data_IF_144073620230
#
_entry.id   IF_144073620230
#
_cell.length_a   1.000
_cell.length_b   1.000
_cell.length_c   1.000
_cell.angle_alpha   90.00
_cell.angle_beta   90.00
_cell.angle_gamma   90.00
#
_symmetry.space_group_name_H-M   'P 1'
#
loop_
_entity.id
_entity.type
_entity.pdbx_description
1 polymer ?
#
# COMPACT_ATOMS: atom_id res chain seq x y z
N UNK A 1 26.79 15.76 -26.08
CA UNK A 1 25.93 15.80 -25.56
C UNK A 1 25.53 15.27 -24.10
N UNK A 2 25.69 14.67 -23.57
CA UNK A 2 25.62 14.10 -21.93
C UNK A 2 26.45 15.24 -21.21
N UNK A 3 27.86 15.49 -21.38
CA UNK A 3 28.77 16.08 -21.09
C UNK A 3 28.14 18.08 -20.46
N UNK A 4 27.84 18.14 -21.65
CA UNK A 4 27.18 19.57 -21.75
C UNK A 4 26.02 19.56 -21.07
N UNK A 5 25.08 18.45 -21.41
CA UNK A 5 23.80 18.90 -20.57
C UNK A 5 24.08 18.66 -18.66
N UNK A 6 24.91 18.07 -18.27
CA UNK A 6 25.41 18.02 -17.14
C UNK A 6 25.78 19.31 -16.07
N UNK A 7 27.17 19.59 -17.22
CA UNK A 7 27.02 20.84 -17.01
C UNK A 7 26.27 21.91 -16.90
N UNK A 8 25.47 22.19 -18.03
CA UNK A 8 24.20 22.92 -18.29
C UNK A 8 23.14 22.77 -16.61
N UNK A 9 22.80 21.47 -16.47
CA UNK A 9 22.24 21.35 -15.61
C UNK A 9 22.80 21.88 -14.11
N UNK A 10 23.92 21.08 -13.37
CA UNK A 10 24.95 21.86 -12.63
C UNK A 10 25.23 23.46 -12.55
N UNK A 11 24.37 23.85 -13.32
CA UNK A 11 24.96 25.54 -13.46
C UNK A 11 24.02 26.10 -12.18
N UNK A 12 24.81 26.77 -11.30
CA UNK A 12 24.66 27.34 -9.79
C UNK A 12 23.66 28.04 -9.55
N UNK A 13 23.56 29.02 -10.71
CA UNK A 13 22.63 29.88 -10.79
C UNK A 13 21.00 28.99 -10.62
N UNK A 14 20.73 27.75 -10.90
CA UNK A 14 19.71 26.72 -11.04
C UNK A 14 19.57 26.18 -9.15
N UNK A 15 20.32 26.23 -8.81
CA UNK A 15 20.31 25.75 -7.61
C UNK A 15 21.04 26.09 -6.33
N UNK A 16 21.64 27.33 -6.30
CA UNK A 16 22.36 28.11 -5.36
C UNK A 16 21.88 29.52 -5.49
N UNK A 17 22.09 30.45 -3.89
CA UNK A 17 21.58 31.83 -4.23
C UNK A 17 23.24 32.26 -4.89
N UNK A 18 22.55 33.37 -5.66
CA UNK A 18 23.89 34.03 -6.35
C UNK A 18 24.76 34.67 -6.28
N UNK A 19 25.22 34.60 -4.59
CA UNK A 19 26.46 34.91 -4.19
C UNK A 19 27.36 33.83 -3.90
N UNK A 20 26.61 32.26 -4.08
CA UNK A 20 27.62 30.72 -3.47
C UNK A 20 27.77 29.88 -4.65
N UNK A 21 28.88 29.36 -4.38
CA UNK A 21 29.24 28.84 -5.57
C UNK A 21 29.45 27.35 -5.05
N UNK A 22 29.20 25.78 -5.95
CA UNK A 22 29.42 24.69 -5.55
C UNK A 22 30.81 24.69 -4.55
N UNK A 23 32.11 25.39 -4.71
CA UNK A 23 32.87 25.12 -4.41
C UNK A 23 32.97 25.39 -2.33
N UNK A 24 31.93 26.18 -2.46
CA UNK A 24 31.80 26.77 -1.05
C UNK A 24 30.76 25.41 0.08
N UNK A 25 30.24 24.78 -0.72
CA UNK A 25 29.39 23.50 -0.20
C UNK A 25 30.81 22.18 -0.64
N UNK A 26 31.51 22.25 -0.47
CA UNK A 26 32.73 21.09 -0.31
C UNK A 26 33.22 20.75 1.01
N UNK A 27 33.66 19.42 1.38
CA UNK A 27 33.36 18.85 2.25
C UNK A 27 34.92 19.76 3.04
N UNK A 28 34.88 20.30 4.35
CA UNK A 28 35.95 21.03 4.80
C UNK A 28 35.99 21.63 6.33
N UNK A 29 36.59 21.52 7.11
CA UNK A 29 37.15 21.78 8.67
C UNK A 29 36.30 20.48 9.44
N UNK A 30 36.25 19.31 8.98
CA UNK A 30 35.22 18.90 9.33
C UNK A 30 33.79 18.73 9.13
N UNK A 31 33.48 19.48 8.77
CA UNK A 31 31.67 19.71 7.99
C UNK A 31 31.91 18.60 6.96
N UNK A 32 31.29 17.96 6.59
CA UNK A 32 30.60 17.13 5.69
C UNK A 32 29.17 17.90 5.08
N UNK A 33 29.22 18.17 3.23
CA UNK A 33 28.12 18.98 3.04
C UNK A 33 27.36 17.71 2.31
N UNK A 34 26.15 17.88 2.03
CA UNK A 34 25.20 16.67 0.91
C UNK A 34 25.84 17.07 -0.83
N UNK A 35 25.80 15.64 -1.07
CA UNK A 35 26.75 15.53 -2.71
C UNK A 35 25.89 14.76 -3.40
N UNK A 36 24.85 15.07 -4.63
CA UNK A 36 24.25 14.48 -5.92
C UNK A 36 24.72 13.05 -5.56
N UNK A 37 26.44 12.39 -5.55
CA UNK A 37 26.62 11.32 -5.39
C UNK A 37 26.04 9.93 -3.81
N UNK A 38 25.90 10.59 -3.20
CA UNK A 38 25.54 10.26 -2.24
C UNK A 38 23.66 9.41 -2.51
N UNK A 39 23.16 10.10 -3.05
CA UNK A 39 21.60 9.29 -3.95
C UNK A 39 21.90 8.17 -4.48
N UNK A 40 23.19 7.61 -5.21
CA UNK A 40 23.54 6.73 -5.46
C UNK A 40 23.08 5.01 -5.09
N UNK A 41 24.02 5.61 -3.62
CA UNK A 41 23.37 4.29 -2.12
C UNK A 41 22.19 4.04 -2.35
N UNK A 42 20.99 4.82 -2.87
CA UNK A 42 19.53 4.78 -2.63
C UNK A 42 19.30 3.49 -2.96
N UNK A 43 19.67 3.31 -4.75
CA UNK A 43 19.43 2.20 -5.48
C UNK A 43 19.87 0.65 -5.02
N UNK A 44 21.28 0.49 -4.67
CA UNK A 44 21.86 -0.86 -4.15
C UNK A 44 20.81 -1.44 -2.70
N UNK A 45 20.63 -0.11 -1.90
CA UNK A 45 19.97 0.05 -0.59
C UNK A 45 17.97 -0.30 -0.99
N UNK A 46 17.55 -0.13 -2.13
CA UNK A 46 16.33 -0.38 -2.37
C UNK A 46 16.35 -1.90 -2.98
N UNK A 47 17.52 -2.37 -3.56
CA UNK A 47 17.24 -3.69 -3.44
C UNK A 47 17.93 -4.32 -2.21
N UNK A 48 18.21 -4.08 -1.87
CA UNK A 48 18.65 -4.64 -0.10
C UNK A 48 17.23 -4.84 0.29
N UNK A 49 16.49 -3.62 0.34
CA UNK A 49 15.12 -4.13 1.28
C UNK A 49 14.20 -4.62 0.28
N UNK A 50 13.96 -5.18 -0.93
CA UNK A 50 13.03 -5.78 -1.69
C UNK A 50 13.81 -7.42 -1.76
N UNK A 51 15.00 -7.53 -1.05
CA UNK A 51 15.44 -8.54 -0.77
C UNK A 51 15.12 -9.12 0.99
N UNK A 52 14.91 -8.26 1.71
CA UNK A 52 14.54 -8.35 3.45
C UNK A 52 13.17 -8.07 2.77
N UNK A 53 12.38 -7.16 2.34
CA UNK A 53 11.01 -7.89 2.18
C UNK A 53 10.11 -9.33 1.78
N UNK A 54 11.11 -9.66 0.70
CA UNK A 54 11.03 -11.65 0.38
C UNK A 54 11.06 -12.41 1.51
N UNK A 55 11.95 -11.88 2.61
CA UNK A 55 12.06 -13.02 3.46
C UNK A 55 11.01 -12.45 4.65
N UNK A 56 10.88 -11.57 4.90
CA UNK A 56 9.98 -10.72 5.73
C UNK A 56 8.75 -10.88 5.77
N UNK A 57 7.80 -11.15 4.13
CA UNK A 57 6.71 -11.75 3.52
C UNK A 57 6.89 -12.92 4.16
N UNK A 58 8.04 -14.12 3.62
CA UNK A 58 7.72 -15.21 4.14
C UNK A 58 7.41 -15.56 5.29
N UNK A 59 8.47 -15.14 6.82
CA UNK A 59 9.28 -15.56 7.74
C UNK A 59 8.33 -15.18 9.01
N UNK A 60 7.70 -13.53 8.49
CA UNK A 60 6.97 -13.23 9.76
C UNK A 60 5.58 -12.70 9.60
N UNK A 61 5.16 -11.99 7.95
CA UNK A 61 4.04 -11.99 7.65
C UNK A 61 2.79 -13.55 7.12
N UNK A 62 3.52 -14.52 6.49
CA UNK A 62 2.67 -15.80 6.03
C UNK A 62 1.98 -15.83 7.73
N UNK A 63 3.32 -16.39 8.20
CA UNK A 63 2.86 -16.98 10.03
C UNK A 63 1.91 -16.28 10.96
N UNK A 64 1.93 -14.76 10.52
CA UNK A 64 1.51 -13.48 11.33
C UNK A 64 -0.04 -13.80 10.88
N UNK A 65 -0.19 -13.56 9.33
CA UNK A 65 -1.36 -14.27 8.62
C UNK A 65 -2.08 -15.29 9.08
N UNK A 66 -1.98 -15.99 9.23
CA UNK A 66 -2.31 -17.70 9.42
C UNK A 66 -2.68 -17.38 10.95
N UNK A 67 -1.99 -16.71 12.32
CA UNK A 67 -2.63 -16.56 13.52
C UNK A 67 -3.51 -15.64 13.44
N UNK A 68 -3.63 -14.86 12.51
CA UNK A 68 -4.54 -13.98 12.65
C UNK A 68 -6.48 -14.70 11.85
N UNK A 69 -6.30 -16.17 11.96
CA UNK A 69 -7.22 -16.52 11.04
C UNK A 69 -7.39 -16.33 9.39
N UNK A 70 -6.35 -15.82 8.50
CA UNK A 70 -6.47 -15.63 7.47
C UNK A 70 -6.04 -16.86 6.57
N UNK A 71 -6.91 -17.77 6.27
CA UNK A 71 -6.80 -18.93 5.13
C UNK A 71 -6.09 -19.03 4.14
N UNK A 72 -5.08 -19.70 3.40
CA UNK A 72 -4.78 -19.67 2.10
C UNK A 72 -5.44 -20.67 1.39
N UNK A 73 -6.19 -19.49 0.53
CA UNK A 73 -7.69 -20.29 -0.37
C UNK A 73 -6.92 -20.64 -0.67
N UNK A 74 -6.80 -22.05 -1.17
CA UNK A 74 -6.42 -22.95 -2.13
C UNK A 74 -7.58 -22.55 -3.02
N UNK A 75 -6.83 -21.46 -4.39
CA UNK A 75 -7.82 -21.66 -5.58
C UNK A 75 -8.05 -22.81 -6.52
N UNK A 76 -9.28 -23.10 -6.58
CA UNK A 76 -9.80 -23.87 -7.50
C UNK A 76 -9.09 -23.91 -8.53
N UNK A 77 -8.61 -24.79 -9.39
CA UNK A 77 -8.60 -24.82 -10.85
C UNK A 77 -9.82 -24.74 -11.51
N UNK A 78 -9.43 -24.09 -12.00
CA UNK A 78 -10.34 -23.75 -13.47
C UNK A 78 -10.63 -24.83 -14.57
N UNK A 79 -11.47 -25.73 -14.93
CA UNK A 79 -11.52 -26.65 -16.10
C UNK A 79 -11.06 -26.02 -17.25
N UNK A 80 -9.92 -26.63 -17.46
CA UNK A 80 -9.35 -26.02 -19.21
C UNK A 80 -10.88 -25.76 -19.84
N UNK A 81 -11.31 -24.99 -21.29
CA UNK A 81 -12.17 -24.92 -21.56
C UNK A 81 -11.42 -23.54 -22.76
N UNK A 82 -10.68 -23.96 -23.82
CA UNK A 82 -10.05 -23.43 -24.98
C UNK A 82 -11.07 -22.18 -25.44
N UNK A 83 -12.32 -22.24 -25.93
CA UNK A 83 -13.09 -21.86 -26.63
C UNK A 83 -13.55 -20.43 -25.21
N UNK A 84 -13.72 -20.89 -24.21
CA UNK A 84 -14.24 -19.73 -22.95
C UNK A 84 -12.74 -18.51 -22.65
N UNK A 85 -11.63 -19.42 -22.66
CA UNK A 85 -10.41 -18.60 -22.52
C UNK A 85 -9.95 -18.19 -23.17
N UNK A 86 -10.25 -18.26 -24.88
CA UNK A 86 -9.91 -17.02 -26.35
C UNK A 86 -10.86 -16.16 -25.56
N UNK A 87 -12.40 -16.07 -25.74
CA UNK A 87 -12.86 -15.21 -25.65
C UNK A 87 -12.70 -14.22 -24.71
N UNK A 88 -11.82 -14.85 -23.31
CA UNK A 88 -11.63 -14.06 -22.14
C UNK A 88 -10.53 -13.36 -22.83
N UNK A 89 -9.84 -13.77 -23.37
CA UNK A 89 -8.62 -12.67 -23.92
C UNK A 89 -8.24 -11.93 -24.94
N UNK A 90 -9.51 -12.48 -25.68
CA UNK A 90 -9.54 -11.71 -27.09
C UNK A 90 -10.48 -10.60 -27.24
N UNK A 91 -11.86 -10.68 -26.46
CA UNK A 91 -13.14 -10.53 -26.68
C UNK A 91 -13.22 -9.43 -25.28
N UNK A 92 -13.70 -10.00 -24.13
CA UNK A 92 -14.18 -8.89 -22.84
C UNK A 92 -14.27 -9.93 -22.00
N UNK A 93 -13.84 -9.46 -20.59
CA UNK A 93 -13.90 -9.81 -19.61
C UNK A 93 -14.91 -10.11 -18.30
N UNK A 94 -16.25 -9.75 -18.89
CA UNK A 94 -17.17 -9.20 -18.81
C UNK A 94 -18.28 -9.27 -19.64
N UNK A 95 -18.64 -10.73 -20.25
CA UNK A 95 -19.54 -11.23 -21.22
C UNK A 95 -21.14 -10.62 -20.83
N UNK A 96 -21.68 -10.40 -22.02
CA UNK A 96 -22.97 -9.86 -22.25
C UNK A 96 -24.11 -11.31 -21.97
N UNK A 97 -25.55 -10.76 -21.67
CA UNK A 97 -26.15 -12.29 -21.86
C UNK A 97 -26.27 -13.04 -22.72
N UNK A 98 -26.13 -11.79 -24.04
CA UNK A 98 -26.12 -12.65 -25.58
C UNK A 98 -24.80 -13.23 -25.52
N UNK A 99 -23.85 -13.00 -25.27
CA UNK A 99 -22.40 -13.84 -25.04
C UNK A 99 -22.41 -15.05 -24.50
N UNK A 100 -22.87 -15.09 -23.44
CA UNK A 100 -23.33 -16.13 -22.09
C UNK A 100 -24.28 -17.15 -22.83
N UNK A 101 -25.08 -16.62 -23.66
CA UNK A 101 -26.14 -17.69 -24.08
C UNK A 101 -25.04 -18.33 -25.57
N UNK A 102 -24.73 -17.47 -26.61
CA UNK A 102 -24.04 -17.75 -27.23
C UNK A 102 -22.73 -18.71 -27.24
N UNK A 103 -21.99 -18.49 -26.36
CA UNK A 103 -20.44 -19.30 -25.24
C UNK A 103 -21.41 -20.84 -24.78
N UNK A 104 -22.55 -20.74 -24.18
CA UNK A 104 -23.10 -22.00 -23.65
C UNK A 104 -23.50 -22.56 -24.81
N UNK A 105 -24.07 -22.31 -25.91
CA UNK A 105 -24.68 -23.18 -27.14
C UNK A 105 -22.72 -23.74 -27.51
N UNK A 106 -22.07 -23.27 -27.49
CA UNK A 106 -20.67 -23.77 -28.25
C UNK A 106 -20.25 -24.75 -27.61
N UNK A 107 -20.51 -25.01 -26.33
CA UNK A 107 -19.20 -25.34 -25.42
C UNK A 107 -20.05 -26.62 -25.05
N UNK A 108 -21.35 -26.71 -25.49
CA UNK A 108 -22.60 -27.45 -24.68
C UNK A 108 -22.67 -27.58 -23.14
N UNK A 109 -22.54 -26.52 -22.61
CA UNK A 109 -22.63 -25.92 -21.31
C UNK A 109 -23.70 -25.26 -21.09
N UNK A 110 -24.32 -24.94 -19.62
CA UNK A 110 -25.01 -24.59 -19.12
C UNK A 110 -25.22 -22.98 -19.41
N UNK A 111 -26.17 -21.88 -18.74
CA UNK A 111 -25.15 -20.10 -19.03
C UNK A 111 -24.87 -20.36 -17.79
N UNK A 112 -25.51 -20.81 -16.51
CA UNK A 112 -24.80 -20.79 -15.39
C UNK A 112 -23.11 -21.52 -14.88
N UNK A 113 -23.34 -22.29 -15.76
CA UNK A 113 -21.70 -23.27 -15.76
C UNK A 113 -20.35 -22.10 -16.63
N UNK A 114 -21.20 -21.14 -17.81
CA UNK A 114 -20.33 -19.98 -18.40
C UNK A 114 -20.35 -19.07 -17.47
N UNK A 115 -20.91 -18.29 -16.97
CA UNK A 115 -21.30 -17.61 -15.56
C UNK A 115 -20.47 -17.58 -14.95
N UNK A 116 -20.34 -19.25 -14.05
CA UNK A 116 -19.17 -19.68 -13.31
C UNK A 116 -17.77 -19.60 -13.54
N UNK A 117 -17.66 -19.86 -14.73
CA UNK A 117 -16.27 -20.35 -15.29
C UNK A 117 -15.82 -18.93 -15.78
N UNK A 118 -16.52 -18.01 -16.39
CA UNK A 118 -15.73 -16.13 -16.29
C UNK A 118 -15.66 -15.92 -14.78
N UNK A 119 -16.52 -15.76 -13.98
CA UNK A 119 -16.37 -15.33 -12.44
C UNK A 119 -15.16 -16.09 -11.77
N UNK A 120 -15.15 -17.42 -11.96
CA UNK A 120 -13.67 -18.21 -11.69
C UNK A 120 -12.51 -17.79 -12.04
N UNK A 121 -12.66 -17.79 -13.62
CA UNK A 121 -11.75 -17.11 -14.05
C UNK A 121 -10.95 -15.68 -13.87
N UNK A 122 -11.85 -14.81 -13.38
CA UNK A 122 -11.92 -13.41 -13.09
C UNK A 122 -10.90 -13.72 -11.88
N UNK A 123 -11.48 -14.33 -10.85
CA UNK A 123 -10.97 -14.79 -9.69
C UNK A 123 -9.55 -15.45 -9.55
N UNK A 124 -9.63 -15.96 -10.51
CA UNK A 124 -7.64 -16.52 -10.43
C UNK A 124 -6.61 -15.27 -10.97
N UNK A 125 -7.11 -14.33 -11.80
CA UNK A 125 -6.55 -13.06 -11.94
C UNK A 125 -6.14 -12.51 -10.77
N UNK A 126 -7.00 -12.30 -9.74
CA UNK A 126 -7.16 -11.43 -8.62
C UNK A 126 -6.35 -11.81 -7.88
N UNK A 127 -5.47 -10.60 -6.79
CA UNK A 127 -4.46 -11.18 -5.89
C UNK A 127 -4.81 -11.76 -4.88
N UNK A 128 -4.62 -12.94 -4.12
CA UNK A 128 -5.06 -13.55 -2.88
C UNK A 128 -5.23 -12.34 -1.48
N UNK A 129 -6.15 -12.59 -0.68
CA UNK A 129 -6.12 -12.16 0.56
C UNK A 129 -5.14 -12.14 1.47
N UNK A 130 -3.93 -13.28 1.37
CA UNK A 130 -2.72 -13.81 2.10
C UNK A 130 -1.58 -12.22 1.45
N UNK A 131 -1.68 -12.55 0.21
CA UNK A 131 -0.87 -11.04 -0.36
C UNK A 131 -0.87 -10.09 -0.34
N UNK A 132 -2.18 -9.79 -0.61
CA UNK A 132 -2.64 -8.10 -0.08
C UNK A 132 -2.12 -7.82 1.84
N UNK A 133 -2.48 -8.92 2.83
CA UNK A 133 -1.83 -8.92 3.93
C UNK A 133 -0.38 -8.46 4.11
N UNK A 134 0.15 -9.53 3.47
CA UNK A 134 1.47 -9.50 3.56
C UNK A 134 2.48 -8.26 2.82
N UNK A 135 1.79 -7.64 2.03
CA UNK A 135 2.28 -6.27 1.65
C UNK A 135 1.98 -5.47 2.48
N UNK A 136 0.61 -5.33 3.21
CA UNK A 136 0.20 -4.33 4.09
C UNK A 136 1.56 -4.56 5.14
N UNK A 137 1.68 -5.78 5.69
CA UNK A 137 2.41 -5.75 6.60
C UNK A 137 3.71 -5.31 6.93
N UNK A 138 4.14 -5.58 5.89
CA UNK A 138 5.63 -5.35 5.16
C UNK A 138 5.68 -3.62 5.42
N UNK A 139 4.32 -3.10 4.70
CA UNK A 139 4.51 -1.31 4.49
C UNK A 139 4.48 -0.96 5.72
N UNK A 140 3.72 -1.35 6.70
CA UNK A 140 3.24 -0.51 8.06
C UNK A 140 4.63 -1.46 9.01
N UNK A 141 5.33 -2.08 8.70
CA UNK A 141 6.37 -2.46 9.70
C UNK A 141 7.02 -1.29 9.47
N UNK A 142 7.66 -1.13 7.96
CA UNK A 142 8.78 -0.09 7.66
C UNK A 142 8.15 1.49 7.90
N UNK A 143 6.56 1.70 7.72
CA UNK A 143 6.48 2.71 8.17
C UNK A 143 6.37 3.22 9.71
N UNK A 144 6.06 2.01 10.62
CA UNK A 144 6.26 2.24 12.02
C UNK A 144 7.92 2.04 12.41
N UNK A 145 8.78 1.75 12.08
CA UNK A 145 10.35 1.64 11.92
C UNK A 145 10.78 3.11 11.42
N UNK A 146 10.43 3.74 10.14
CA UNK A 146 11.11 5.01 10.09
C UNK A 146 9.98 6.33 10.88
N UNK A 147 8.81 5.83 11.21
CA UNK A 147 8.08 7.14 12.15
C UNK A 147 9.04 7.13 13.27
N UNK A 148 9.82 5.90 13.92
CA UNK A 148 10.53 6.04 15.55
C UNK A 148 11.29 6.56 15.23
N UNK A 149 12.09 5.90 13.75
CA UNK A 149 13.77 6.96 13.67
C UNK A 149 13.54 7.76 13.09
N UNK A 150 12.32 8.44 12.71
CA UNK A 150 12.22 10.15 12.17
C UNK A 150 11.97 10.86 13.94
N UNK A 151 11.54 10.54 14.41
CA UNK A 151 11.16 11.09 15.78
C UNK A 151 12.53 10.76 16.71
N UNK A 152 13.10 9.81 16.63
CA UNK A 152 14.29 9.74 17.30
C UNK A 152 15.46 10.88 16.53
N UNK A 153 15.55 10.78 15.51
CA UNK A 153 16.85 12.19 14.81
C UNK A 153 16.26 13.23 14.92
N UNK A 154 15.11 13.47 14.93
CA UNK A 154 14.72 14.79 15.12
C UNK A 154 14.31 15.59 16.21
N UNK A 155 14.27 14.51 17.41
CA UNK A 155 14.21 14.99 19.07
C UNK A 155 14.43 16.23 19.61
N UNK A 156 15.98 16.28 19.36
CA UNK A 156 17.18 16.75 20.01
C UNK A 156 17.21 18.03 18.43
N UNK A 157 16.98 18.76 17.43
CA UNK A 157 17.14 19.39 16.65
C UNK A 157 16.29 20.73 16.78
N UNK A 158 16.89 21.65 16.66
CA UNK A 158 16.12 23.00 17.38
C UNK A 158 15.50 23.25 16.09
N UNK A 159 15.60 23.02 14.87
CA UNK A 159 14.58 23.28 13.77
C UNK A 159 13.37 22.81 13.52
N UNK A 160 12.98 21.85 14.36
CA UNK A 160 11.42 20.97 14.74
C UNK A 160 10.67 21.91 15.57
N UNK A 161 11.57 22.96 16.59
CA UNK A 161 10.99 23.52 17.70
C UNK A 161 10.80 25.04 17.09
N UNK A 162 11.95 25.50 16.49
CA UNK A 162 11.56 27.10 15.94
C UNK A 162 12.01 26.63 14.20
N UNK A 163 10.79 26.93 13.18
CA UNK A 163 10.84 27.12 11.89
C UNK A 163 12.25 28.01 11.42
N UNK A 164 12.06 28.94 11.88
CA UNK A 164 13.52 29.46 11.65
C UNK A 164 14.61 29.34 10.93
N UNK A 165 14.69 28.14 12.51
CA UNK A 165 16.67 27.39 12.78
C UNK A 165 16.24 26.48 11.10
N UNK A 166 15.63 26.33 10.04
CA UNK A 166 15.57 25.69 9.21
C UNK A 166 16.53 26.28 8.10
N UNK A 167 16.16 27.25 7.79
CA UNK A 167 16.87 28.12 6.86
C UNK A 167 18.10 28.96 7.88
N UNK A 168 18.35 29.01 8.94
CA UNK A 168 19.48 29.57 9.41
C UNK A 168 20.71 28.41 9.14
N UNK A 169 22.01 29.42 8.71
CA UNK A 169 22.99 29.25 8.08
C UNK A 169 22.86 28.72 6.33
N UNK A 170 21.76 28.36 6.21
CA UNK A 170 21.82 27.95 4.71
C UNK A 170 22.02 29.01 3.69
N UNK A 171 22.63 28.52 2.42
CA UNK A 171 23.14 27.51 1.74
C UNK A 171 24.20 26.52 2.57
N UNK A 172 24.72 26.78 3.89
CA UNK A 172 26.44 26.51 3.87
C UNK A 172 25.64 25.70 5.38
N UNK A 173 24.59 24.62 5.47
CA UNK A 173 24.30 23.62 6.28
C UNK A 173 24.66 22.13 6.34
N UNK A 174 26.02 22.33 7.69
CA UNK A 174 26.41 20.44 7.59
C UNK A 174 25.31 19.73 7.48
N UNK A 175 25.48 18.58 6.79
CA UNK A 175 25.12 16.95 6.82
C UNK A 175 25.48 16.56 7.60
N UNK A 176 24.10 16.06 8.77
CA UNK A 176 24.41 15.30 9.93
C UNK A 176 24.22 13.91 9.69
N UNK A 177 24.68 12.76 10.52
CA UNK A 177 24.47 11.55 9.85
C UNK A 177 23.02 10.79 10.02
N UNK A 178 22.12 11.44 11.30
CA UNK A 178 21.33 10.61 11.54
C UNK A 178 20.29 11.49 10.14
N UNK A 179 20.21 12.82 9.67
CA UNK A 179 19.33 13.30 8.92
C UNK A 179 20.17 12.41 7.38
N UNK A 180 21.12 12.17 6.97
CA UNK A 180 21.60 11.40 5.78
C UNK A 180 20.72 9.87 5.71
N UNK A 181 20.76 9.34 7.26
CA UNK A 181 20.38 7.81 7.01
C UNK A 181 18.92 8.00 6.90
N UNK A 182 18.45 8.91 7.41
CA UNK A 182 16.95 9.07 7.23
C UNK A 182 16.82 9.21 5.96
N UNK A 183 17.05 10.14 5.17
CA UNK A 183 16.77 10.63 3.78
C UNK A 183 17.07 9.13 2.84
N UNK A 184 18.41 8.35 3.29
CA UNK A 184 18.84 7.27 2.18
C UNK A 184 17.75 6.11 2.77
N UNK A 185 16.98 5.82 3.76
CA UNK A 185 16.23 4.91 4.20
C UNK A 185 14.87 5.43 3.75
N UNK A 186 14.59 6.10 3.74
CA UNK A 186 13.27 6.44 2.61
C UNK A 186 13.06 6.47 1.49
N UNK A 187 14.07 7.46 0.88
CA UNK A 187 14.08 7.38 -0.59
C UNK A 187 14.28 5.66 -0.63
N UNK A 188 15.19 4.79 -0.66
CA UNK A 188 15.40 3.68 -0.45
C UNK A 188 13.92 2.95 -1.20
N UNK A 189 13.37 3.36 0.10
CA UNK A 189 12.14 2.45 0.41
C UNK A 189 11.04 2.73 -1.05
N UNK A 190 10.95 3.84 -1.60
CA UNK A 190 10.38 4.41 -2.29
C UNK A 190 11.09 4.02 -4.11
N UNK A 191 11.93 3.72 -3.91
CA UNK A 191 12.31 3.28 -5.23
C UNK A 191 12.51 1.17 -5.00
N UNK A 192 12.71 0.94 -3.68
CA UNK A 192 11.69 -0.76 -3.56
C UNK A 192 10.50 -0.67 -4.01
N UNK A 193 9.57 0.13 -3.41
CA UNK A 193 8.26 0.36 -4.02
C UNK A 193 7.66 0.30 -5.48
N UNK A 194 8.69 1.38 -6.06
CA UNK A 194 8.62 1.58 -7.33
C UNK A 194 9.45 0.02 -8.61
N UNK A 195 10.63 -0.30 -8.06
CA UNK A 195 10.59 -1.47 -8.52
C UNK A 195 9.86 -2.80 -8.10
N UNK A 196 9.26 -3.01 -7.53
CA UNK A 196 7.70 -3.68 -7.07
C UNK A 196 6.49 -3.54 -7.72
N UNK A 197 6.63 -2.63 -8.59
CA UNK A 197 5.27 -2.32 -9.45
C UNK A 197 4.86 -3.48 -10.25
N UNK A 198 5.92 -4.19 -10.83
CA UNK A 198 5.91 -5.30 -11.55
C UNK A 198 4.84 -6.67 -10.88
N UNK A 199 5.44 -6.72 -9.65
CA UNK A 199 5.12 -7.69 -9.13
C UNK A 199 3.97 -7.50 -8.08
N UNK A 200 3.45 -6.33 -7.93
CA UNK A 200 2.64 -5.81 -6.65
C UNK A 200 1.07 -5.90 -7.42
N UNK A 201 0.44 -5.67 -6.24
CA UNK A 201 -1.26 -5.76 -6.67
C UNK A 201 -1.84 -4.50 -7.59
N UNK A 202 -2.02 -4.74 -9.05
CA UNK A 202 -2.61 -3.67 -9.28
C UNK A 202 -3.47 -2.74 -9.23
N UNK A 203 -3.90 -1.73 -8.57
CA UNK A 203 -5.81 -1.35 -8.13
C UNK A 203 -5.69 -0.12 -8.84
N UNK A 204 -7.25 0.10 -9.21
CA UNK A 204 -7.59 1.33 -10.57
C UNK A 204 -6.91 2.43 -9.93
N UNK A 205 -6.33 3.08 -8.88
CA UNK A 205 -5.63 4.07 -9.01
C UNK A 205 -4.02 3.77 -8.84
N UNK A 206 -3.86 2.57 -10.02
CA UNK A 206 -1.98 2.16 -9.83
C UNK A 206 -1.30 3.53 -10.45
N UNK A 207 -2.12 4.14 -11.64
CA UNK A 207 -1.18 5.36 -12.07
C UNK A 207 -1.28 6.53 -11.23
N UNK A 208 -1.81 6.82 -10.49
CA UNK A 208 -1.43 8.28 -9.77
C UNK A 208 -0.99 7.66 -8.48
N UNK A 209 -0.78 6.35 -8.10
CA UNK A 209 -0.07 5.66 -7.28
C UNK A 209 1.79 6.14 -7.82
N UNK A 210 1.81 5.37 -8.93
CA UNK A 210 3.06 5.66 -9.21
C UNK A 210 3.83 7.40 -9.71
N UNK A 211 2.85 7.95 -10.18
CA UNK A 211 2.87 9.64 -10.18
C UNK A 211 3.59 10.02 -8.87
N UNK A 212 2.45 9.84 -7.78
CA UNK A 212 3.27 10.36 -7.13
C UNK A 212 4.52 9.52 -6.20
N UNK A 213 4.74 7.99 -6.38
CA UNK A 213 6.30 7.91 -5.92
C UNK A 213 7.06 8.37 -6.75
N UNK A 214 6.81 8.73 -7.90
CA UNK A 214 7.92 9.33 -9.00
C UNK A 214 8.23 11.19 -8.53
N UNK A 215 7.05 11.51 -8.09
CA UNK A 215 7.02 12.65 -7.04
C UNK A 215 7.54 13.10 -5.88
N UNK A 216 7.20 11.90 -4.75
CA UNK A 216 8.38 11.85 -3.67
C UNK A 216 9.91 11.84 -3.84
N UNK A 217 10.03 10.80 -4.75
CA UNK A 217 11.78 10.42 -5.10
C UNK A 217 12.38 11.59 -5.63
N UNK A 218 11.59 12.26 -6.40
CA UNK A 218 12.11 13.55 -7.54
C UNK A 218 12.28 14.76 -6.19
N UNK A 219 10.91 15.10 -4.87
CA UNK A 219 11.13 15.87 -4.79
C UNK A 219 12.70 15.64 -3.28
N UNK A 220 12.49 14.63 -2.68
CA UNK A 220 13.38 14.66 -2.27
C UNK A 220 15.04 14.48 -2.54
N UNK A 221 15.16 13.96 -3.96
CA UNK A 221 16.66 14.09 -4.73
C UNK A 221 16.53 15.32 -5.15
N UNK A 222 15.74 16.14 -5.55
CA UNK A 222 16.09 17.62 -5.39
C UNK A 222 16.15 18.04 -3.78
N UNK A 223 15.76 18.45 -3.00
CA UNK A 223 15.71 18.55 -1.95
C UNK A 223 17.45 18.14 -1.04
N UNK A 224 17.73 17.34 -1.19
CA UNK A 224 19.09 16.92 -1.39
C UNK A 224 20.07 17.61 -1.89
N UNK A 225 19.88 18.08 -3.00
CA UNK A 225 20.30 18.58 -4.48
C UNK A 225 20.46 19.65 -3.76
N UNK A 226 19.90 20.20 -3.72
CA UNK A 226 19.82 22.42 -3.00
C UNK A 226 20.30 21.84 -1.39
N UNK A 227 20.45 20.69 -0.61
CA UNK A 227 20.77 21.32 0.54
C UNK A 227 19.56 21.49 1.18
N UNK A 228 18.08 21.83 1.15
CA UNK A 228 16.85 21.74 1.56
C UNK A 228 16.88 20.57 2.87
N UNK A 229 17.56 19.77 3.60
CA UNK A 229 17.46 18.88 4.32
C UNK A 229 17.15 19.35 5.53
N UNK A 230 17.02 20.10 6.07
CA UNK A 230 16.14 20.49 7.39
C UNK A 230 14.37 20.69 7.23
N UNK A 231 14.44 21.46 6.22
CA UNK A 231 12.93 21.21 5.50
C UNK A 231 12.57 20.12 5.04
N UNK A 232 13.47 19.24 4.31
CA UNK A 232 12.63 18.14 3.67
C UNK A 232 12.08 17.03 4.84
N UNK A 233 13.33 16.90 6.14
CA UNK A 233 13.02 15.92 6.75
C UNK A 233 11.95 16.76 8.06
N UNK A 234 11.52 17.97 7.77
CA UNK A 234 9.93 18.03 8.35
C UNK A 234 9.07 17.30 7.48
N UNK A 235 9.55 17.83 6.17
CA UNK A 235 8.28 17.45 5.34
C UNK A 235 7.85 15.39 5.59
N UNK A 236 9.06 15.26 5.41
CA UNK A 236 9.13 13.51 5.82
C UNK A 236 8.48 12.99 6.96
N UNK A 237 8.68 13.89 7.69
CA UNK A 237 7.71 13.59 9.53
C UNK A 237 6.72 13.62 9.30
N UNK A 238 6.23 14.57 8.77
CA UNK A 238 4.69 14.66 8.92
C UNK A 238 3.74 13.95 8.11
N UNK A 239 4.56 13.13 6.85
CA UNK A 239 3.83 12.47 6.48
C UNK A 239 4.02 11.01 6.34
N UNK A 240 5.57 10.43 7.52
CA UNK A 240 5.06 9.11 7.98
C UNK A 240 4.13 8.93 9.09
N UNK A 241 3.93 9.90 9.94
CA UNK A 241 2.65 9.46 11.07
C UNK A 241 1.96 8.89 10.86
N UNK A 242 1.16 9.44 9.75
CA UNK A 242 -0.17 9.10 9.59
C UNK A 242 -0.12 7.14 9.04
N UNK A 243 0.63 7.28 8.32
CA UNK A 243 0.79 5.89 6.74
C UNK A 243 1.07 4.50 7.91
N UNK A 244 1.47 4.64 8.52
CA UNK A 244 1.58 3.19 9.39
C UNK A 244 0.12 2.66 10.11
N UNK A 245 -0.87 4.11 10.71
CA UNK A 245 -2.28 3.69 11.01
C UNK A 245 -3.01 2.89 10.27
N UNK A 246 -2.69 3.86 8.79
CA UNK A 246 -3.40 3.46 7.44
C UNK A 246 -3.19 2.03 7.12
N UNK A 247 -1.81 1.57 6.88
CA UNK A 247 -1.32 -0.19 6.63
C UNK A 247 -1.75 -1.24 7.74
N UNK A 248 -1.84 -0.31 9.13
CA UNK A 248 -2.75 -1.43 10.09
C UNK A 248 -3.94 -1.39 9.99
N UNK A 249 -4.50 0.08 9.64
CA UNK A 249 -6.31 -0.81 9.48
C UNK A 249 -6.82 -1.46 7.93
N UNK A 250 -5.87 -1.35 6.95
CA UNK A 250 -5.46 -2.75 5.70
C UNK A 250 -5.40 -3.92 6.40
N UNK A 251 -4.48 -4.43 7.17
CA UNK A 251 -4.12 -5.39 7.98
C UNK A 251 -4.96 -6.20 8.51
N UNK A 252 -6.14 -5.10 9.31
CA UNK A 252 -7.32 -5.75 10.07
C UNK A 252 -8.46 -5.99 9.25
N UNK A 253 -8.60 -5.29 8.62
CA UNK A 253 -9.39 -5.49 7.48
C UNK A 253 -9.16 -6.60 7.02
N UNK A 254 -8.16 -6.67 5.94
CA UNK A 254 -7.53 -8.56 5.54
C UNK A 254 -8.17 -9.47 6.95
N UNK A 255 -8.05 -9.30 8.12
CA UNK A 255 -8.45 -10.53 8.77
C UNK A 255 -9.64 -10.17 9.44
N UNK A 256 -10.46 -9.48 8.51
CA UNK A 256 -11.80 -9.44 9.18
C UNK A 256 -12.07 -9.12 10.59
N UNK A 257 -11.43 -8.08 11.16
CA UNK A 257 -11.44 -7.52 12.32
C UNK A 257 -12.06 -6.00 12.50
N UNK A 258 -13.50 -6.44 12.04
CA UNK A 258 -14.13 -4.31 11.99
C UNK A 258 -14.40 -3.51 12.42
N UNK A 259 -14.30 -4.05 13.73
CA UNK A 259 -14.58 -3.33 14.67
C UNK A 259 -12.79 -2.39 14.86
N UNK A 260 -11.50 -2.93 15.14
CA UNK A 260 -10.44 -2.57 14.97
C UNK A 260 -10.00 -2.17 14.25
N UNK A 261 -10.16 -2.58 12.61
CA UNK A 261 -10.40 -1.70 11.38
C UNK A 261 -10.85 0.15 11.60
N UNK A 262 -12.08 -0.21 12.17
CA UNK A 262 -12.95 1.23 12.62
C UNK A 262 -11.83 2.12 13.12
N UNK A 263 -11.67 1.39 13.93
CA UNK A 263 -11.22 2.62 15.28
C UNK A 263 -9.56 3.12 14.56
N UNK A 264 -9.03 1.81 13.47
CA UNK A 264 -7.65 2.22 13.35
C UNK A 264 -7.89 3.45 12.07
N UNK A 265 -9.09 3.15 11.36
CA UNK A 265 -9.24 4.40 10.05
C UNK A 265 -9.57 5.17 11.24
N UNK A 266 -10.03 5.63 12.04
CA UNK A 266 -10.38 6.56 12.56
C UNK A 266 -9.12 7.81 12.91
N UNK A 267 -8.36 6.91 13.97
CA UNK A 267 -6.97 7.52 14.31
C UNK A 267 -6.48 7.94 12.88
N UNK A 268 -6.19 6.90 11.79
CA UNK A 268 -5.20 7.23 10.57
C UNK A 268 -5.99 8.91 10.70
N UNK A 269 -7.67 8.68 10.04
CA UNK A 269 -8.12 9.87 9.54
C UNK A 269 -7.47 11.04 10.08
N UNK A 270 -7.74 11.29 11.95
CA UNK A 270 -7.78 12.24 12.50
C UNK A 270 -6.08 12.79 12.15
N UNK A 271 -5.21 11.15 12.32
CA UNK A 271 -3.09 12.10 11.93
C UNK A 271 -3.37 12.29 10.60
N UNK A 272 -3.99 12.32 9.93
CA UNK A 272 -3.41 12.66 8.41
C UNK A 272 -4.44 13.91 8.28
N UNK A 273 -5.79 14.58 8.87
CA UNK A 273 -6.06 15.60 8.57
C UNK A 273 -5.19 16.70 9.72
N UNK A 274 -4.81 16.22 10.68
CA UNK A 274 -3.87 17.13 11.41
C UNK A 274 -2.53 17.56 10.63
N UNK A 275 -1.78 16.33 10.45
CA UNK A 275 -0.40 15.87 9.70
C UNK A 275 -0.35 16.97 8.29
N UNK A 276 -1.46 16.73 7.31
CA UNK A 276 -1.25 16.83 6.08
C UNK A 276 -2.33 18.10 5.83
N UNK A 277 -3.64 18.76 6.32
CA UNK A 277 -4.47 19.52 6.13
C UNK A 277 -4.17 20.60 7.01
N UNK A 278 -3.29 20.79 8.21
CA UNK A 278 -3.06 21.59 9.59
C UNK A 278 -1.76 22.18 9.08
N UNK A 279 -0.88 21.06 9.82
CA UNK A 279 0.34 20.88 10.18
C UNK A 279 1.42 22.04 9.10
N UNK A 280 0.95 20.75 7.57
CA UNK A 280 2.00 21.28 6.37
C UNK A 280 1.48 22.23 5.64
N UNK A 281 0.12 22.81 5.64
CA UNK A 281 0.09 24.01 5.08
C UNK A 281 0.41 25.18 5.42
N UNK A 282 0.16 25.17 6.86
CA UNK A 282 0.07 26.17 7.87
C UNK A 282 2.00 26.32 8.65
N UNK A 283 2.53 25.63 8.66
CA UNK A 283 3.53 25.69 9.50
C UNK A 283 4.84 25.42 8.03
N UNK A 284 4.63 23.76 7.50
CA UNK A 284 5.70 23.60 6.09
C UNK A 284 5.70 24.18 5.35
N UNK A 285 4.85 24.57 4.40
CA UNK A 285 4.26 25.41 3.51
C UNK A 285 5.26 27.01 3.31
N UNK A 286 4.43 27.53 4.57
CA UNK A 286 5.09 28.88 5.10
C UNK A 286 6.44 28.70 5.52
N UNK A 287 6.78 27.71 6.47
CA UNK A 287 8.17 27.37 6.72
C UNK A 287 8.91 27.76 5.36
N UNK A 288 8.55 26.73 3.85
CA UNK A 288 9.25 26.89 2.39
C UNK A 288 9.24 28.19 1.52
N UNK A 289 8.08 28.36 1.94
CA UNK A 289 7.72 29.74 0.78
C UNK A 289 7.49 31.16 0.95
N UNK A 290 7.58 31.40 2.46
CA UNK A 290 7.83 32.96 3.11
C UNK A 290 9.16 32.83 3.87
N UNK A 291 9.47 31.93 4.68
CA UNK A 291 10.73 32.63 5.45
C UNK A 291 11.93 32.53 4.97
N UNK A 292 12.51 32.13 3.79
CA UNK A 292 13.49 32.16 2.93
C UNK A 292 13.43 33.24 2.11
N UNK A 293 12.26 33.93 2.13
CA UNK A 293 12.10 35.32 1.17
C UNK A 293 12.85 36.35 1.73
N UNK A 294 12.55 36.57 3.04
CA UNK A 294 13.45 37.25 4.23
C UNK A 294 14.84 37.33 3.72
N UNK A 295 15.76 36.79 3.06
CA UNK A 295 17.19 36.00 3.38
C UNK A 295 17.45 36.12 1.82
N UNK A 296 16.94 35.69 1.10
CA UNK A 296 17.24 35.09 -0.51
C UNK A 296 16.28 35.60 -1.41
N UNK A 297 16.85 36.06 -2.25
CA UNK A 297 15.87 36.21 -3.85
C UNK A 297 15.35 34.65 -4.55
N UNK A 298 14.16 34.43 -4.97
CA UNK A 298 13.50 33.43 -5.55
C UNK A 298 15.04 33.04 -6.66
N UNK A 299 15.46 31.86 -6.57
CA UNK A 299 16.14 31.40 -7.88
C UNK A 299 15.55 29.84 -8.22
N UNK A 300 15.83 29.37 -8.82
CA UNK A 300 15.25 27.88 -9.85
C UNK A 300 14.42 26.77 -8.97
N UNK A 301 15.44 26.20 -8.35
CA UNK A 301 15.46 25.14 -7.21
C UNK A 301 14.43 25.32 -6.09
N UNK A 302 14.59 26.83 -5.81
CA UNK A 302 13.48 27.03 -4.89
C UNK A 302 12.34 27.35 -4.89
N UNK A 303 12.15 27.97 -6.62
CA UNK A 303 10.82 27.50 -7.33
C UNK A 303 10.09 26.47 -7.58
N UNK A 304 11.36 25.71 -7.60
CA UNK A 304 10.81 23.92 -8.35
C UNK A 304 10.49 23.31 -7.40
N UNK A 305 10.73 23.57 -5.88
CA UNK A 305 10.69 22.65 -5.14
C UNK A 305 9.16 22.77 -4.20
N UNK A 306 9.02 24.19 -4.05
CA UNK A 306 8.13 24.91 -3.55
C UNK A 306 6.66 24.67 -4.66
N UNK A 307 6.86 24.81 -5.63
CA UNK A 307 5.74 23.98 -6.65
C UNK A 307 5.75 22.99 -6.94
N UNK A 308 6.23 21.67 -6.19
CA UNK A 308 6.27 20.45 -6.17
C UNK A 308 5.55 20.57 -4.96
N UNK A 309 5.67 21.09 -3.65
CA UNK A 309 5.15 21.05 -2.64
C UNK A 309 3.98 21.30 -2.27
N UNK A 310 3.52 22.63 -3.28
CA UNK A 310 2.08 22.73 -3.41
C UNK A 310 1.22 22.23 -4.33
N UNK A 311 1.82 21.42 -5.19
CA UNK A 311 1.12 19.91 -6.09
C UNK A 311 0.86 19.39 -5.09
N UNK A 312 1.56 18.50 -4.36
CA UNK A 312 1.27 17.59 -2.88
C UNK A 312 1.15 18.45 -2.11
N UNK A 313 0.33 19.02 -1.59
CA UNK A 313 -0.78 19.90 -1.33
C UNK A 313 -1.82 20.00 -1.59
N UNK A 314 -2.53 20.19 -2.52
CA UNK A 314 -3.44 19.69 -3.62
C UNK A 314 -3.88 18.13 -3.78
N UNK A 315 -2.83 17.27 -3.73
CA UNK A 315 -2.99 15.99 -3.58
C UNK A 315 -3.89 15.38 -2.26
N UNK A 316 -2.79 16.39 -1.16
CA UNK A 316 -3.68 15.73 0.17
C UNK A 316 -4.77 16.16 0.31
N UNK A 317 -5.53 17.69 -0.22
CA UNK A 317 -6.85 18.24 -0.28
C UNK A 317 -7.86 16.62 -1.04
N UNK A 318 -7.15 16.39 -1.89
CA UNK A 318 -7.97 15.12 -2.98
C UNK A 318 -8.11 13.99 -2.22
N UNK A 319 -6.98 13.55 -1.28
CA UNK A 319 -7.01 12.71 -0.96
C UNK A 319 -8.02 12.53 0.81
N UNK A 320 -7.64 13.76 1.44
CA UNK A 320 -8.13 13.79 2.30
C UNK A 320 -10.03 14.01 1.87
N UNK A 321 -10.33 14.45 0.74
CA UNK A 321 -12.02 14.72 0.30
C UNK A 321 -12.30 12.78 0.21
N UNK A 322 -11.63 12.15 -0.10
CA UNK A 322 -12.26 10.73 0.20
C UNK A 322 -12.40 10.30 1.14
N UNK A 323 -10.84 10.38 2.43
CA UNK A 323 -10.98 9.93 3.60
C UNK A 323 -12.23 10.61 4.56
N UNK A 324 -12.76 11.85 4.23
CA UNK A 324 -14.07 12.31 5.08
C UNK A 324 -15.35 11.75 4.04
N UNK A 325 -15.13 11.32 2.62
CA UNK A 325 -16.29 10.88 2.03
C UNK A 325 -16.69 9.39 2.88
N UNK A 326 -15.26 8.49 2.94
CA UNK A 326 -15.17 7.54 3.78
C UNK A 326 -15.97 7.53 5.33
N UNK A 327 -15.42 8.13 6.45
CA UNK A 327 -15.76 8.47 7.69
C UNK A 327 -17.25 9.06 7.31
N UNK A 328 -18.14 9.67 6.62
CA UNK A 328 -19.32 9.90 6.33
C UNK A 328 -19.92 8.44 6.52
N UNK A 329 -19.63 7.65 5.12
CA UNK A 329 -20.34 6.35 5.10
C UNK A 329 -19.71 4.82 6.58
N UNK A 330 -18.71 5.21 6.84
CA UNK A 330 -18.62 4.54 8.26
C UNK A 330 -19.86 4.96 9.66
N UNK A 331 -20.00 6.34 9.80
CA UNK A 331 -20.88 7.09 10.65
C UNK A 331 -22.13 6.54 10.09
N UNK A 332 -22.87 6.74 9.19
CA UNK A 332 -24.36 7.10 8.72
C UNK A 332 -24.81 5.56 8.32
N UNK A 333 -23.73 4.59 7.71
CA UNK A 333 -24.18 3.04 7.55
C UNK A 333 -23.67 1.87 8.20
N UNK A 334 -22.79 2.34 9.12
CA UNK A 334 -22.62 1.03 10.24
C UNK A 334 -21.48 -0.14 9.81
N UNK A 335 -21.27 0.44 8.36
CA UNK A 335 -20.13 -0.44 7.75
C UNK A 335 -19.11 0.38 6.79
N UNK A 336 -17.87 -0.18 7.02
CA UNK A 336 -17.07 -0.06 6.39
C UNK A 336 -16.66 -0.58 5.20
N UNK A 337 -17.25 -0.06 3.85
CA UNK A 337 -16.98 -0.57 2.50
C UNK A 337 -15.84 0.41 2.13
N UNK A 338 -14.51 0.46 1.62
CA UNK A 338 -13.27 1.43 1.14
C UNK A 338 -14.28 2.03 0.06
N UNK A 339 -14.40 2.90 -0.27
CA UNK A 339 -15.15 3.71 -1.22
C UNK A 339 -14.01 3.71 -2.73
N UNK A 340 -12.43 2.97 -2.35
CA UNK A 340 -11.71 2.70 -3.27
C UNK A 340 -11.41 1.58 -3.45
N UNK A 341 -12.49 0.32 -2.21
CA UNK A 341 -12.19 -1.04 -3.33
C UNK A 341 -12.71 -1.28 -4.06
N UNK A 342 -12.34 -2.16 -4.55
CA UNK A 342 -13.15 -2.19 -6.34
C UNK A 342 -14.65 -2.76 -5.71
N UNK A 343 -15.44 -2.63 -6.91
CA UNK A 343 -16.70 -3.60 -6.69
C UNK A 343 -16.69 -5.08 -7.22
N UNK A 344 -15.48 -5.41 -7.74
CA UNK A 344 -15.17 -6.77 -7.73
C UNK A 344 -14.69 -7.39 -6.44
N UNK A 345 -14.18 -6.60 -5.10
CA UNK A 345 -13.85 -7.00 -3.61
C UNK A 345 -15.42 -7.23 -3.19
N UNK A 346 -16.52 -6.50 -3.61
CA UNK A 346 -17.80 -7.34 -3.19
C UNK A 346 -18.05 -8.43 -3.84
N UNK A 347 -18.47 -8.49 -4.60
CA UNK A 347 -18.33 -9.56 -5.15
C UNK A 347 -17.49 -10.76 -4.87
N UNK A 348 -16.11 -10.65 -3.94
CA UNK A 348 -15.15 -11.38 -3.14
C UNK A 348 -15.85 -11.92 -1.88
N UNK A 349 -16.66 -10.85 -1.34
CA UNK A 349 -16.97 -11.11 -0.24
C UNK A 349 -18.42 -11.95 -0.15
N UNK A 350 -19.22 -11.51 -0.99
CA UNK A 350 -20.38 -12.39 -1.17
C UNK A 350 -20.34 -13.76 -1.20
N UNK A 351 -19.46 -14.29 -2.43
CA UNK A 351 -18.71 -15.35 -2.89
C UNK A 351 -18.28 -16.25 -1.73
N UNK A 352 -16.96 -15.46 -0.64
CA UNK A 352 -16.49 -16.20 0.51
C UNK A 352 -17.55 -16.46 1.34
N UNK A 353 -19.21 -15.63 1.42
CA UNK A 353 -20.45 -16.15 2.09
C UNK A 353 -20.77 -17.24 1.20
N UNK A 354 -21.61 -17.39 -0.06
CA UNK A 354 -22.21 -18.30 -0.76
C UNK A 354 -21.34 -19.83 -0.63
N UNK A 355 -19.79 -19.43 -0.33
CA UNK A 355 -19.39 -20.54 -0.28
C UNK A 355 -18.90 -21.19 1.19
N UNK A 356 -19.17 -20.38 2.18
CA UNK A 356 -18.89 -21.11 3.56
C UNK A 356 -20.52 -21.60 3.62
N UNK A 357 -21.44 -20.83 3.19
CA UNK A 357 -23.07 -21.41 3.52
C UNK A 357 -23.18 -22.72 2.53
N UNK A 358 -22.24 -23.11 1.42
CA UNK A 358 -22.68 -24.48 0.69
C UNK A 358 -21.54 -25.36 1.35
N UNK A 359 -20.69 -25.14 2.07
CA UNK A 359 -19.80 -25.68 3.08
C UNK A 359 -20.29 -26.43 4.49
N UNK A 360 -21.24 -25.48 5.12
CA UNK A 360 -22.07 -25.56 5.91
C UNK A 360 -23.44 -26.38 5.30
N UNK A 361 -23.65 -26.42 4.42
CA UNK A 361 -25.03 -26.77 3.99
C UNK A 361 -24.41 -28.48 3.32
N UNK A 362 -23.46 -28.85 3.13
CA UNK A 362 -22.68 -29.95 2.88
C UNK A 362 -22.05 -30.95 4.16
N UNK A 363 -21.79 -30.46 5.17
CA UNK A 363 -21.72 -30.32 6.32
C UNK A 363 -22.93 -31.00 6.83
N UNK A 364 -24.17 -30.46 6.87
CA UNK A 364 -25.51 -30.73 8.00
C UNK A 364 -25.95 -32.00 6.46
N UNK A 365 -25.43 -31.84 5.39
CA UNK A 365 -26.23 -33.21 4.91
C UNK A 365 -25.27 -34.47 4.97
N UNK A 366 -24.05 -34.57 5.43
CA UNK A 366 -23.49 -35.57 5.43
C UNK A 366 -24.10 -35.45 6.90
N UNK A 367 -24.13 -35.14 7.94
CA UNK A 367 -24.43 -35.33 9.33
C UNK A 367 -25.75 -36.21 9.28
N UNK A 368 -26.19 -35.30 8.33
CA UNK A 368 -28.01 -35.77 8.27
C UNK A 368 -27.82 -37.38 7.89
N UNK A 369 -27.10 -37.26 6.60
CA UNK A 369 -27.28 -39.32 5.97
C UNK A 369 -26.19 -39.88 7.18
N UNK A 370 -25.25 -39.48 7.70
CA UNK A 370 -25.04 -40.49 9.12
C UNK A 370 -25.73 -40.62 10.21
N UNK A 371 -26.82 -39.99 10.40
CA UNK A 371 -27.69 -39.49 11.36
C UNK A 371 -28.42 -40.90 11.30
N UNK A 372 -29.10 -40.84 9.51
CA UNK A 372 -30.11 -41.90 8.91
C UNK A 372 -29.38 -43.22 8.88
N UNK A 373 -27.96 -42.86 8.65
CA UNK A 373 -27.63 -44.97 9.00
C UNK A 373 -27.53 -45.77 9.74
N UNK A 374 -27.34 -44.21 11.18
CA UNK A 374 -27.62 -44.98 12.37
C UNK A 374 -28.83 -45.56 12.90
N UNK A 375 -29.84 -44.75 12.02
CA UNK A 375 -31.05 -45.51 12.41
C UNK A 375 -32.04 -46.50 11.53
N UNK A 376 -31.16 -46.65 10.77
CA UNK A 376 -31.68 -47.79 9.54
C UNK A 376 -30.71 -49.28 10.20
N UNK A 377 -29.85 -48.74 11.12
CA UNK A 377 -28.73 -49.98 11.80
C UNK A 377 -29.90 -50.85 12.71
N UNK A 378 -30.20 -49.77 13.49
CA UNK A 378 -31.03 -50.60 15.00
C UNK A 378 -32.33 -51.07 14.52
N UNK A 379 -33.14 -51.19 13.08
CA UNK A 379 -33.91 -51.67 13.01
C UNK A 379 -34.06 -53.18 12.62
N UNK A 380 -32.78 -53.83 11.66
CA UNK A 380 -32.88 -54.87 11.24
C UNK A 380 -32.63 -55.91 12.11
N UNK A 381 -32.50 -56.03 13.44
CA UNK A 381 -32.24 -57.05 14.36
C UNK A 381 -33.39 -57.46 14.96
N UNK A 382 -34.71 -57.97 14.47
CA UNK A 382 -35.65 -58.29 15.65
C UNK A 382 -36.94 -58.91 14.15
N UNK A 383 -36.40 -60.33 13.99
CA UNK A 383 -37.38 -61.50 13.56
C UNK A 383 -36.93 -62.28 12.61
N UNK A 384 -36.14 -63.30 13.43
CA UNK A 384 -35.98 -64.65 12.47
C UNK A 384 -36.34 -65.39 13.85
N UNK A 385 -37.77 -66.55 13.63
CA UNK A 385 -37.69 -67.49 14.16
C UNK A 385 -36.96 -68.59 13.59
N UNK A 386 -36.61 -69.88 14.44
CA UNK A 386 -36.45 -70.97 14.08
C UNK A 386 -37.67 -71.95 14.61
N UNK A 387 -37.84 -72.71 13.90
CA UNK A 387 -38.76 -73.73 14.01
C UNK A 387 -38.25 -75.00 13.79
N UNK A 388 -38.81 -76.34 14.74
CA UNK A 388 -38.12 -77.36 14.72
C UNK A 388 -37.23 -77.70 15.30
N UNK A 389 -36.89 -78.93 16.23
CA UNK A 389 -37.72 -80.65 16.34
C UNK A 389 -37.09 -81.20 17.25
N UNK A 390 -37.70 -81.75 18.05
CA UNK A 390 -37.91 -83.43 18.57
C UNK A 390 -36.83 -84.00 18.28
N UNK A 391 -36.13 -84.84 19.51
CA UNK A 391 -35.72 -86.42 19.63
C UNK A 391 -34.71 -86.25 20.77
N UNK A 392 -35.55 -86.88 22.06
CA UNK A 392 -34.61 -87.92 22.91
C UNK A 392 -33.58 -87.01 23.96
#
# INVERSE_FOLDING_TARGET
>A
MFQTFKEWFWLERFWLPPTIKWSDLEDHDGLVFAKPSHLYITIPCAFGLMILRHFFEKFIASPLAKTLGIKEEVRKKIMPNTVLENFFKHSTRQPSQTDIYGLAKKCNLTERQVERWFRSRRNQDKPCRMKKFQEACWRFTFYLLITIAGIAFLYDKPWVYDLWEVWNGYPRQALLPSQYWYYVLEMSFYWSLLFSLGSDIKRKDFLAHVIHHLAAISLMSFSWCANYIRSGTLVMIVHDVADFWLESAKMFSYARWKQTCNILFFIFSTVFLISRLIIFPFWILYCTLILPLHYLEPFFSYIFLNLHLMILQVLHVYWGYFILKMLKRCIFMKEIKDVRSDAEDEEEEEEEEEEEEEEEEKEEVTKSKERNCLKNGLGATKHLIPNGQHGR
#
